data_IF_253324008242
#
_entry.id   IF_253324008242
#
_cell.length_a   1.000
_cell.length_b   1.000
_cell.length_c   1.000
_cell.angle_alpha   90.00
_cell.angle_beta   90.00
_cell.angle_gamma   90.00
#
_symmetry.space_group_name_H-M   'P 1'
#
loop_
_entity.id
_entity.type
_entity.pdbx_description
1 polymer ?
#
# COMPACT_ATOMS: atom_id res chain seq x y z
N UNK A 1 9.94 -5.46 3.25
CA UNK A 1 9.99 -6.82 2.46
C UNK A 1 10.23 -6.91 1.02
N UNK A 2 10.59 -8.04 0.70
CA UNK A 2 11.22 -8.08 -0.78
C UNK A 2 10.40 -9.60 -1.05
N UNK A 3 9.68 -8.72 -1.98
CA UNK A 3 9.34 -10.37 -2.80
C UNK A 3 9.58 -10.37 -4.14
N UNK A 4 10.41 -11.38 -4.62
CA UNK A 4 10.06 -11.93 -6.29
C UNK A 4 9.25 -12.63 -6.20
N UNK A 5 8.37 -11.72 -7.47
CA UNK A 5 6.92 -12.33 -7.88
C UNK A 5 7.21 -13.16 -9.51
N UNK A 6 8.62 -12.76 -10.49
CA UNK A 6 9.11 -14.06 -11.08
C UNK A 6 10.32 -13.66 -11.68
N UNK A 7 10.21 -15.14 -12.01
CA UNK A 7 11.53 -15.00 -12.82
C UNK A 7 11.54 -15.83 -14.22
N UNK A 8 12.34 -15.36 -14.83
CA UNK A 8 12.25 -16.01 -16.89
C UNK A 8 13.19 -16.12 -17.24
N UNK A 9 14.13 -17.27 -17.72
CA UNK A 9 15.25 -17.70 -18.42
C UNK A 9 15.13 -18.62 -19.25
N UNK A 10 15.47 -18.12 -20.51
CA UNK A 10 15.16 -19.17 -21.49
C UNK A 10 13.88 -19.46 -22.28
N UNK A 11 13.91 -20.49 -23.18
CA UNK A 11 12.86 -20.70 -24.09
C UNK A 11 12.74 -22.16 -24.21
N UNK A 12 13.99 -23.04 -23.99
CA UNK A 12 14.26 -24.28 -24.62
C UNK A 12 15.03 -24.70 -23.48
N UNK A 13 14.44 -25.67 -23.27
CA UNK A 13 15.47 -26.76 -21.70
C UNK A 13 17.20 -27.33 -22.39
N UNK A 14 17.46 -27.16 -23.52
CA UNK A 14 18.77 -27.74 -23.89
C UNK A 14 19.91 -26.34 -24.23
N UNK A 15 19.09 -24.90 -23.95
CA UNK A 15 19.77 -24.45 -24.15
C UNK A 15 20.05 -23.24 -22.97
N UNK A 16 21.13 -22.14 -23.18
CA UNK A 16 21.32 -21.73 -22.30
C UNK A 16 21.37 -20.45 -22.33
N UNK A 17 20.52 -19.62 -22.10
CA UNK A 17 19.84 -18.60 -21.92
C UNK A 17 20.77 -17.32 -22.01
N UNK A 18 21.04 -16.55 -22.73
CA UNK A 18 21.80 -15.21 -22.71
C UNK A 18 21.65 -14.46 -21.09
N UNK A 19 20.44 -14.24 -21.34
CA UNK A 19 19.38 -13.30 -20.13
C UNK A 19 18.72 -14.03 -19.44
N UNK A 20 18.38 -13.72 -18.33
CA UNK A 20 17.85 -13.78 -17.13
C UNK A 20 16.46 -12.66 -16.41
N UNK A 21 15.64 -12.66 -16.42
CA UNK A 21 14.62 -11.35 -16.10
C UNK A 21 13.84 -11.74 -14.37
N UNK A 22 14.63 -11.09 -13.15
CA UNK A 22 13.52 -11.51 -12.37
C UNK A 22 12.77 -10.12 -12.17
N UNK A 23 11.89 -10.07 -11.60
CA UNK A 23 10.92 -9.08 -11.41
C UNK A 23 10.30 -9.25 -9.99
N UNK A 24 9.70 -8.28 -8.81
CA UNK A 24 9.66 -7.95 -7.63
C UNK A 24 9.14 -6.85 -7.32
N UNK A 25 8.53 -7.02 -6.13
CA UNK A 25 8.06 -5.53 -5.04
C UNK A 25 8.69 -5.33 -4.00
N UNK A 26 9.15 -4.40 -3.79
CA UNK A 26 9.53 -4.07 -2.24
C UNK A 26 8.87 -3.55 -1.39
N UNK A 27 8.63 -3.41 -0.47
CA UNK A 27 7.62 -2.54 0.64
C UNK A 27 8.19 -2.66 1.76
N UNK A 28 7.80 -1.44 2.42
CA UNK A 28 8.30 -0.97 3.89
C UNK A 28 7.68 0.41 4.57
N UNK A 29 7.69 0.01 5.47
CA UNK A 29 6.61 1.27 6.47
C UNK A 29 7.48 2.58 6.74
N UNK A 30 8.39 2.49 6.17
CA UNK A 30 9.64 4.12 6.01
C UNK A 30 10.42 4.09 5.49
N UNK A 31 10.29 5.09 4.45
CA UNK A 31 11.20 5.96 3.51
C UNK A 31 13.60 4.90 4.00
N UNK A 32 13.25 5.47 5.10
CA UNK A 32 14.71 4.93 5.52
C UNK A 32 15.17 3.60 4.97
N UNK A 33 14.26 2.91 5.23
CA UNK A 33 14.05 1.12 5.02
C UNK A 33 14.53 1.09 3.65
N UNK A 34 13.38 1.86 3.21
CA UNK A 34 12.99 1.79 1.53
C UNK A 34 14.61 2.16 0.79
N UNK A 35 14.72 3.03 1.01
CA UNK A 35 16.26 3.36 0.60
C UNK A 35 17.16 2.54 1.14
N UNK A 36 17.56 2.23 2.09
CA UNK A 36 18.26 0.71 2.20
C UNK A 36 18.48 -0.35 1.46
N UNK A 37 16.84 -0.80 1.49
CA UNK A 37 16.74 -2.17 0.94
C UNK A 37 17.23 -1.52 -0.84
N UNK A 38 16.61 -1.22 -1.39
CA UNK A 38 16.82 -0.39 -3.05
C UNK A 38 18.35 -0.20 -3.18
N UNK A 39 19.26 0.40 -1.86
CA UNK A 39 20.48 0.36 -2.38
C UNK A 39 21.48 -0.97 -2.14
N UNK A 40 20.75 -1.67 -1.28
CA UNK A 40 21.17 -3.02 -0.88
C UNK A 40 21.12 -4.44 -1.89
N UNK A 41 19.70 -4.46 -2.90
CA UNK A 41 19.30 -4.84 -3.74
C UNK A 41 20.28 -4.85 -5.13
N UNK A 42 20.52 -3.31 -5.39
CA UNK A 42 21.59 -2.99 -6.33
C UNK A 42 22.96 -3.50 -5.94
N UNK A 43 23.20 -3.40 -4.98
CA UNK A 43 24.46 -3.30 -4.82
C UNK A 43 24.52 -5.58 -4.48
N UNK A 44 23.94 -5.87 -3.98
CA UNK A 44 23.97 -7.55 -3.97
C UNK A 44 23.51 -7.94 -5.50
N UNK A 45 23.03 -7.86 -6.84
CA UNK A 45 22.13 -7.87 -8.02
C UNK A 45 24.04 -7.88 -8.95
N UNK A 46 24.39 -6.42 -8.93
CA UNK A 46 25.60 -6.28 -9.45
C UNK A 46 26.98 -6.98 -8.86
N UNK A 47 27.11 -7.65 -7.52
CA UNK A 47 28.02 -8.01 -7.28
C UNK A 47 28.00 -9.26 -7.16
N UNK A 48 26.75 -9.94 -7.05
CA UNK A 48 26.79 -11.60 -7.91
C UNK A 48 26.89 -11.83 -9.33
N UNK A 49 26.23 -10.94 -9.91
CA UNK A 49 26.33 -10.84 -11.62
C UNK A 49 28.15 -11.25 -11.95
N UNK A 50 28.79 -9.93 -11.33
CA UNK A 50 30.25 -9.92 -11.18
C UNK A 50 31.22 -11.17 -10.97
N UNK A 51 30.50 -12.00 -9.92
CA UNK A 51 31.23 -12.96 -9.56
C UNK A 51 31.01 -14.06 -10.90
N UNK A 52 30.59 -14.03 -11.57
CA UNK A 52 29.57 -14.70 -12.91
C UNK A 52 30.30 -14.60 -13.64
N UNK A 53 31.10 -13.53 -13.90
CA UNK A 53 31.51 -12.27 -15.24
C UNK A 53 29.78 -11.77 -15.75
N UNK A 54 29.26 -12.13 -15.39
CA UNK A 54 27.98 -10.92 -15.88
C UNK A 54 27.43 -10.00 -15.54
N UNK A 55 26.84 -9.19 -16.08
CA UNK A 55 26.33 -7.76 -15.60
C UNK A 55 24.67 -8.04 -15.21
N UNK A 56 24.42 -6.60 -14.82
CA UNK A 56 23.14 -6.83 -14.44
C UNK A 56 22.76 -5.24 -14.75
N UNK A 57 20.96 -5.10 -15.18
CA UNK A 57 20.31 -4.13 -15.64
C UNK A 57 19.54 -4.10 -14.64
N UNK A 58 19.13 -2.53 -14.24
CA UNK A 58 18.13 -2.81 -12.57
C UNK A 58 17.09 -1.47 -13.25
N UNK A 59 16.13 -1.63 -13.78
CA UNK A 59 14.92 -0.67 -13.76
C UNK A 59 13.79 -0.86 -12.69
N UNK A 60 13.63 0.02 -12.18
CA UNK A 60 12.52 0.52 -11.28
C UNK A 60 11.26 1.35 -11.66
N UNK A 61 10.30 0.28 -11.69
CA UNK A 61 8.74 0.54 -12.77
C UNK A 61 8.31 1.66 -11.80
N UNK A 62 7.93 1.36 -10.40
CA UNK A 62 7.27 2.52 -9.85
C UNK A 62 7.95 2.61 -8.51
N UNK A 63 7.61 4.15 -8.58
CA UNK A 63 8.34 4.21 -6.78
C UNK A 63 7.52 4.95 -6.02
N UNK A 64 6.56 4.23 -5.01
CA UNK A 64 5.33 5.29 -4.58
C UNK A 64 6.15 4.70 -3.01
N UNK A 65 6.26 6.08 -2.24
CA UNK A 65 6.61 6.35 -0.93
C UNK A 65 6.28 5.65 0.07
N UNK A 66 6.07 5.07 1.69
CA UNK A 66 5.42 4.45 2.28
C UNK A 66 4.31 5.42 2.57
N UNK A 67 2.66 4.99 2.83
CA UNK A 67 2.00 6.21 3.25
C UNK A 67 1.83 6.06 4.49
N UNK A 68 2.46 7.16 5.35
CA UNK A 68 2.00 7.78 6.74
C UNK A 68 1.05 8.75 6.89
N UNK A 69 0.25 8.54 7.79
CA UNK A 69 -0.78 9.31 8.26
C UNK A 69 -0.15 9.92 9.21
N UNK A 70 -0.60 10.89 9.06
CA UNK A 70 0.16 12.36 10.57
C UNK A 70 -1.28 11.68 11.65
N UNK A 71 -0.89 11.56 12.37
CA UNK A 71 -1.18 10.90 13.78
C UNK A 71 -2.12 11.94 14.27
N UNK A 72 -2.14 13.34 14.62
CA UNK A 72 -2.78 14.41 15.20
C UNK A 72 -3.95 14.61 14.36
N UNK A 73 -4.08 14.32 13.22
CA UNK A 73 -5.20 14.51 12.00
C UNK A 73 -5.69 13.52 12.01
N UNK A 74 -5.65 12.36 12.41
CA UNK A 74 -5.66 10.55 12.36
C UNK A 74 -6.97 11.17 13.43
N UNK A 75 -6.40 11.68 14.48
CA UNK A 75 -6.92 11.52 15.77
C UNK A 75 -8.31 12.53 15.65
N UNK A 76 -7.91 13.68 15.02
CA UNK A 76 -8.86 14.40 14.94
C UNK A 76 -10.38 13.41 14.35
N UNK A 77 -9.98 13.04 13.01
CA UNK A 77 -10.91 11.87 12.45
C UNK A 77 -11.45 11.00 12.82
N UNK A 78 -10.82 10.23 13.69
CA UNK A 78 -11.60 9.50 14.01
C UNK A 78 -12.38 10.07 15.87
N UNK A 79 -12.21 10.94 15.99
CA UNK A 79 -12.70 11.76 17.05
C UNK A 79 -14.12 12.20 16.44
N UNK A 80 -14.06 13.02 15.52
CA UNK A 80 -15.10 13.06 14.72
C UNK A 80 -16.06 12.18 14.12
N UNK A 81 -15.29 11.21 13.74
CA UNK A 81 -16.40 9.42 13.34
C UNK A 81 -17.14 8.63 14.35
N UNK A 82 -16.52 8.98 15.60
CA UNK A 82 -17.18 8.84 16.92
C UNK A 82 -18.01 9.03 17.44
N UNK A 83 -18.23 10.45 17.10
CA UNK A 83 -19.40 11.62 17.38
C UNK A 83 -20.68 11.52 15.90
N UNK A 84 -20.67 10.42 15.18
CA UNK A 84 -21.89 10.11 14.30
C UNK A 84 -22.23 8.89 14.86
N UNK A 85 -23.89 8.92 15.26
CA UNK A 85 -24.79 7.78 15.85
C UNK A 85 -24.92 6.75 14.63
N UNK A 86 -23.71 5.86 13.90
CA UNK A 86 -23.85 5.13 12.63
C UNK A 86 -24.11 3.60 13.24
N UNK A 87 -25.17 2.91 13.14
CA UNK A 87 -24.94 1.48 13.93
C UNK A 87 -23.52 0.69 13.22
N UNK A 88 -23.30 0.27 14.05
CA UNK A 88 -22.06 -0.21 13.71
C UNK A 88 -20.16 0.02 12.64
N UNK A 89 -20.92 1.44 12.85
CA UNK A 89 -19.21 1.95 12.19
C UNK A 89 -18.93 1.95 13.97
N UNK A 90 -17.23 2.09 13.42
CA UNK A 90 -16.29 1.27 14.69
C UNK A 90 -14.86 2.03 14.10
N UNK A 91 -14.42 2.74 14.17
CA UNK A 91 -12.67 3.18 13.50
C UNK A 91 -12.13 2.95 15.05
N UNK A 92 -11.09 2.46 13.83
CA UNK A 92 -10.04 1.46 14.28
C UNK A 92 -8.72 2.48 13.96
N UNK A 93 -7.88 2.35 15.17
CA UNK A 93 -6.81 3.16 14.60
C UNK A 93 -5.70 2.37 14.32
N UNK A 94 -4.30 2.90 14.07
CA UNK A 94 -3.28 1.75 14.19
C UNK A 94 -3.19 0.78 13.21
N UNK A 95 -4.03 0.56 11.73
CA UNK A 95 -4.20 -0.20 10.55
C UNK A 95 -2.91 -0.20 10.19
N UNK A 96 -2.00 -1.34 9.72
CA UNK A 96 -1.21 -1.24 9.28
C UNK A 96 -1.08 -2.27 7.84
N UNK A 97 -1.54 -1.54 6.73
CA UNK A 97 -1.42 -2.82 5.54
C UNK A 97 0.21 -2.69 4.53
N UNK A 98 0.67 -3.76 4.24
CA UNK A 98 1.21 -4.13 3.33
C UNK A 98 0.65 -3.31 2.12
N UNK A 99 0.19 -2.45 1.59
CA UNK A 99 0.19 -2.14 0.31
C UNK A 99 0.68 -1.10 -0.73
N UNK A 100 0.43 -0.86 -1.32
CA UNK A 100 0.77 0.60 -2.09
C UNK A 100 -0.34 1.44 -2.48
N UNK A 101 0.21 2.66 -1.79
CA UNK A 101 -0.45 3.88 -2.70
C UNK A 101 -0.57 4.79 -2.84
N UNK A 102 -0.71 5.41 -4.11
CA UNK A 102 -0.25 6.80 -4.67
C UNK A 102 -0.55 7.59 -4.23
N UNK A 103 -1.69 7.97 -2.76
CA UNK A 103 -1.93 8.87 -2.24
C UNK A 103 -0.60 9.24 -1.55
N UNK A 104 0.21 8.26 -1.00
CA UNK A 104 1.38 8.63 -0.02
C UNK A 104 2.29 9.64 -1.22
N UNK A 105 2.29 10.02 -1.75
CA UNK A 105 2.61 10.52 -2.54
C UNK A 105 2.66 11.94 -2.10
N UNK A 106 1.18 12.71 -2.12
CA UNK A 106 0.16 13.59 -1.68
C UNK A 106 0.45 14.18 -0.08
N UNK A 107 0.26 12.87 1.13
CA UNK A 107 0.64 12.40 2.14
C UNK A 107 2.36 12.95 2.60
N UNK A 108 3.19 12.82 1.86
CA UNK A 108 4.50 13.36 1.98
C UNK A 108 4.62 15.01 2.11
N UNK A 109 3.40 15.90 1.34
CA UNK A 109 3.71 17.18 1.00
C UNK A 109 2.55 17.81 2.11
N UNK A 110 1.68 16.94 2.61
CA UNK A 110 1.19 17.67 3.14
C UNK A 110 0.25 16.77 4.45
N UNK A 111 -0.04 17.55 5.96
CA UNK A 111 -0.54 16.67 6.63
C UNK A 111 -2.10 15.72 6.28
N UNK A 112 -1.98 14.38 5.85
CA UNK A 112 -3.12 13.72 5.07
C UNK A 112 -3.45 12.31 6.44
N UNK A 113 -4.16 12.12 6.40
CA UNK A 113 -4.57 10.72 6.55
C UNK A 113 -5.48 9.45 5.99
N UNK A 114 -5.51 8.44 6.04
CA UNK A 114 -6.14 8.00 4.57
C UNK A 114 -6.82 6.63 5.68
N UNK A 115 -8.42 6.57 5.17
CA UNK A 115 -9.01 5.27 6.04
C UNK A 115 -9.26 4.28 4.90
N UNK A 116 -9.11 3.23 5.57
CA UNK A 116 -9.75 2.30 4.88
C UNK A 116 -11.12 1.78 5.32
N UNK A 117 -12.46 1.68 4.33
CA UNK A 117 -13.62 0.94 4.77
C UNK A 117 -14.01 -0.39 4.31
N UNK A 118 -14.05 -1.04 5.46
CA UNK A 118 -14.45 -2.15 5.27
C UNK A 118 -15.87 -3.29 5.16
N UNK A 119 -15.62 -3.63 3.61
CA UNK A 119 -16.62 -3.40 2.84
C UNK A 119 -16.97 -5.19 2.45
N UNK A 120 -16.12 -6.17 3.35
CA UNK A 120 -16.18 -7.27 3.49
C UNK A 120 -17.48 -7.83 4.19
N UNK A 121 -17.90 -9.41 3.46
CA UNK A 121 -19.01 -9.94 3.90
C UNK A 121 -18.84 -10.96 4.93
N UNK A 122 -19.27 -11.58 5.91
CA UNK A 122 -18.83 -12.01 7.38
C UNK A 122 -19.41 -13.34 6.77
N UNK A 123 -19.95 -13.92 5.97
CA UNK A 123 -20.26 -14.97 5.19
C UNK A 123 -19.52 -15.36 3.99
N UNK A 124 -19.98 -16.64 3.22
CA UNK A 124 -19.13 -17.59 2.65
C UNK A 124 -18.91 -16.22 0.82
N UNK A 125 -19.42 -15.26 1.09
CA UNK A 125 -18.91 -14.24 0.15
C UNK A 125 -17.97 -13.81 0.53
N UNK A 126 -17.43 -13.57 1.73
CA UNK A 126 -16.27 -12.92 2.11
C UNK A 126 -14.97 -13.87 1.92
N UNK A 127 -14.84 -14.78 1.58
CA UNK A 127 -14.03 -15.82 1.54
C UNK A 127 -12.98 -15.28 0.14
N UNK A 128 -13.09 -14.54 -0.50
CA UNK A 128 -12.07 -14.14 -1.31
C UNK A 128 -11.42 -13.09 -1.11
N UNK A 129 -10.30 -12.41 -0.70
CA UNK A 129 -9.57 -11.36 -0.58
C UNK A 129 -9.85 -10.46 -1.62
N UNK A 130 -9.26 -8.94 -1.43
CA UNK A 130 -9.46 -7.75 -2.18
C UNK A 130 -7.95 -8.37 -3.55
N UNK A 131 -7.88 -7.90 -5.14
CA UNK A 131 -7.71 -8.80 -5.80
C UNK A 131 -7.90 -9.98 -6.40
N UNK A 132 -8.82 -10.69 -5.57
CA UNK A 132 -9.35 -12.20 -6.20
C UNK A 132 -10.75 -11.69 -7.22
N UNK A 133 -10.36 -12.61 -8.55
CA UNK A 133 -11.66 -12.48 -9.38
C UNK A 133 -12.77 -12.76 -8.99
N UNK A 134 -13.06 -13.23 -8.30
CA UNK A 134 -13.96 -13.35 -7.34
C UNK A 134 -14.73 -13.07 -5.89
N UNK A 135 -13.44 -11.67 -5.51
CA UNK A 135 -14.20 -11.11 -4.75
C UNK A 135 -15.42 -10.13 -4.88
N UNK A 136 -16.08 -9.93 -3.36
CA UNK A 136 -17.17 -9.42 -3.24
C UNK A 136 -17.07 -8.55 -2.27
N UNK A 137 -18.09 -7.19 -2.42
CA UNK A 137 -17.82 -6.17 -1.53
C UNK A 137 -19.31 -6.07 -1.02
N UNK A 138 -19.54 -5.62 0.05
CA UNK A 138 -21.01 -5.04 0.65
C UNK A 138 -20.62 -3.99 0.46
N UNK A 139 -21.82 -3.28 -0.82
CA UNK A 139 -21.63 -1.67 -1.25
C UNK A 139 -22.69 -1.20 -0.59
N UNK A 140 -23.60 -1.60 0.39
CA UNK A 140 -24.15 -1.42 1.49
C UNK A 140 -23.79 -0.39 2.78
N UNK A 141 -22.32 -0.35 2.79
CA UNK A 141 -21.40 0.31 3.40
C UNK A 141 -20.70 1.45 2.82
N UNK A 142 -21.30 1.50 1.69
CA UNK A 142 -20.87 3.03 0.99
C UNK A 142 -20.99 4.08 1.21
N UNK A 143 -22.92 4.05 1.53
CA UNK A 143 -23.24 5.29 2.10
C UNK A 143 -22.55 6.04 3.56
N UNK A 144 -21.74 4.94 4.39
CA UNK A 144 -21.15 5.13 5.50
C UNK A 144 -20.16 5.31 5.40
N UNK A 145 -19.16 5.24 4.40
CA UNK A 145 -18.17 5.68 3.85
C UNK A 145 -17.96 7.19 3.42
N UNK A 146 -19.07 7.60 2.76
CA UNK A 146 -19.13 8.99 2.06
C UNK A 146 -19.74 9.81 3.46
N UNK A 147 -20.85 9.37 4.24
CA UNK A 147 -20.91 10.32 5.22
C UNK A 147 -19.45 10.36 6.62
N UNK A 148 -18.64 9.38 6.66
CA UNK A 148 -17.42 9.76 7.14
C UNK A 148 -16.67 10.88 6.91
N UNK A 149 -16.63 10.49 5.37
CA UNK A 149 -15.59 11.50 4.82
C UNK A 149 -16.23 12.71 4.49
N UNK A 150 -17.32 12.99 4.69
CA UNK A 150 -18.57 14.24 4.71
C UNK A 150 -17.96 15.01 6.14
N UNK A 151 -18.12 14.09 7.06
CA UNK A 151 -18.49 14.58 8.17
C UNK A 151 -16.87 15.31 8.62
N UNK A 152 -15.83 14.39 8.31
CA UNK A 152 -14.49 14.50 8.65
C UNK A 152 -14.11 16.03 8.12
N UNK A 153 -14.50 15.94 7.34
CA UNK A 153 -13.87 17.54 6.10
C UNK A 153 -14.58 18.88 6.60
N UNK A 154 -15.89 18.21 7.12
CA UNK A 154 -17.02 19.67 7.74
C UNK A 154 -16.31 19.99 9.27
N UNK A 155 -16.40 19.07 9.83
CA UNK A 155 -16.17 18.90 11.73
C UNK A 155 -14.95 19.92 11.08
N UNK A 156 -13.34 19.30 10.45
CA UNK A 156 -11.92 20.01 10.26
C UNK A 156 -12.02 21.35 9.85
N UNK A 157 -12.96 21.52 9.41
CA UNK A 157 -13.47 23.27 8.72
C UNK A 157 -14.22 23.95 10.12
N UNK A 158 -14.90 23.20 10.79
CA UNK A 158 -15.35 24.16 11.48
C UNK A 158 -14.65 24.58 12.66
N UNK A 159 -13.55 23.39 13.38
CA UNK A 159 -12.48 23.33 14.28
C UNK A 159 -11.22 24.96 13.78
N UNK A 160 -11.13 24.50 12.56
CA UNK A 160 -10.05 25.52 11.82
C UNK A 160 -10.59 27.10 11.04
N UNK A 161 -11.68 27.16 11.48
CA UNK A 161 -12.29 28.66 11.20
C UNK A 161 -11.23 29.98 12.22
N UNK A 162 -10.60 30.64 11.39
CA UNK A 162 -9.66 31.67 12.00
C UNK A 162 -10.54 32.75 11.66
#
# INVERSE_FOLDING_TARGET
MCIRDRFKAGEAANIIPETAVLQGTIRTNNTKERELLVRRMKEVAEKTAAVYNGSVEIEMISEVPPLICNPALTDDMIGYMKEMDIPGLTPVPDVSASASEDFAVIAEKVPSTFMYLSAGYMDERGTYPAHNPKVQFNEDVCPIGVACLAQCAVKWLESHQE
#
